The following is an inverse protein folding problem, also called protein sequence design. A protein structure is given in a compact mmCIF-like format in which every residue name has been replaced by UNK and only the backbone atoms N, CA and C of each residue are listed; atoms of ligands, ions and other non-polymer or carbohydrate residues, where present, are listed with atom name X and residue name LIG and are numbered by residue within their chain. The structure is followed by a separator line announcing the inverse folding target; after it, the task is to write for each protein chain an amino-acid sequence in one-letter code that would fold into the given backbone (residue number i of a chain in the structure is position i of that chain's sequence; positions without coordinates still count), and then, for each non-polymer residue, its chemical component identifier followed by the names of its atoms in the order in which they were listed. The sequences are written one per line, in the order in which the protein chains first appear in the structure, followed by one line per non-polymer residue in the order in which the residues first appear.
data_IF_205994284192
#
_entry.id   IF_205994284192
#
_cell.length_a   1.000
_cell.length_b   1.000
_cell.length_c   1.000
_cell.angle_alpha   90.00
_cell.angle_beta   90.00
_cell.angle_gamma   90.00
#
_symmetry.space_group_name_H-M   'P 1'
#
loop_
_entity.id
_entity.type
_entity.pdbx_description
1 polymer ?
#
# COMPACT_ATOMS: atom_id res chain seq x y z
N UNK A 1 27.75 -20.55 -8.31
CA UNK A 1 26.51 -19.96 -7.69
C UNK A 1 26.17 -18.90 -8.07
N UNK A 2 24.75 -19.09 -9.00
CA UNK A 2 24.05 -18.29 -9.31
C UNK A 2 23.23 -17.41 -8.58
N UNK A 3 23.36 -16.21 -8.43
CA UNK A 3 23.06 -15.33 -7.81
C UNK A 3 21.52 -14.95 -8.73
N UNK A 4 20.19 -15.29 -8.58
CA UNK A 4 18.81 -14.70 -8.97
C UNK A 4 19.03 -13.01 -8.38
N UNK A 5 19.37 -12.16 -9.04
CA UNK A 5 18.96 -11.07 -8.85
C UNK A 5 17.10 -11.46 -8.65
N UNK A 6 16.57 -11.38 -7.70
CA UNK A 6 15.52 -10.87 -7.52
C UNK A 6 15.04 -9.47 -8.14
N UNK A 7 14.50 -9.40 -8.96
CA UNK A 7 13.94 -8.28 -9.78
C UNK A 7 13.40 -7.93 -8.89
N UNK A 8 13.32 -6.67 -8.52
CA UNK A 8 12.78 -6.28 -7.06
C UNK A 8 11.43 -6.03 -7.98
N UNK A 9 10.47 -6.54 -8.03
CA UNK A 9 8.86 -6.21 -8.48
C UNK A 9 8.62 -4.56 -7.64
N UNK A 10 8.77 -3.90 -8.21
CA UNK A 10 8.11 -2.87 -7.62
C UNK A 10 7.22 -2.50 -8.65
N UNK A 11 5.79 -2.47 -7.00
CA UNK A 11 4.43 -2.46 -7.77
C UNK A 11 4.36 -0.88 -8.38
N UNK A 12 3.61 -0.39 -9.15
CA UNK A 12 2.48 0.83 -10.08
C UNK A 12 1.58 1.14 -8.88
N UNK A 13 1.39 1.26 -7.90
CA UNK A 13 0.44 2.23 -7.21
C UNK A 13 -0.67 3.38 -7.67
N UNK A 14 0.23 4.00 -8.31
CA UNK A 14 -0.78 5.52 -8.19
C UNK A 14 -1.53 5.04 -9.21
N UNK A 15 -3.08 5.63 -9.03
CA UNK A 15 -4.15 5.47 -10.09
C UNK A 15 -4.98 3.99 -10.09
N UNK A 16 -4.23 3.52 -8.91
CA UNK A 16 -4.84 2.02 -8.31
C UNK A 16 -6.00 2.08 -7.31
N UNK A 17 -6.41 1.44 -7.66
CA UNK A 17 -7.89 0.37 -6.35
C UNK A 17 -6.97 -0.39 -5.67
N UNK A 18 -6.30 0.01 -3.97
CA UNK A 18 -5.93 -1.17 -3.38
C UNK A 18 -7.27 -1.51 -2.16
N UNK A 19 -6.97 -2.71 -1.42
CA UNK A 19 -7.14 -3.21 -0.40
C UNK A 19 -6.74 -3.70 0.75
N UNK A 20 -6.04 -1.85 1.26
CA UNK A 20 -5.26 -2.45 2.59
C UNK A 20 -6.14 -2.55 3.94
N UNK A 21 -5.08 -3.47 4.77
CA UNK A 21 -5.64 -4.03 6.00
C UNK A 21 -4.70 -3.18 7.08
N UNK A 22 -5.80 -2.66 8.10
CA UNK A 22 -5.40 -1.69 9.15
C UNK A 22 -5.96 -1.94 10.62
N UNK A 23 -4.77 -1.88 11.53
CA UNK A 23 -4.94 -2.21 12.75
C UNK A 23 -5.69 -1.10 13.48
N UNK A 24 -7.41 -1.31 13.61
CA UNK A 24 -8.45 -0.66 14.72
C UNK A 24 -8.37 -0.59 16.11
N UNK A 25 -8.01 -1.41 16.26
CA UNK A 25 -7.94 -1.96 17.54
C UNK A 25 -6.37 -2.80 18.97
N UNK A 26 -5.30 -1.48 19.06
CA UNK A 26 -4.62 -1.52 19.42
C UNK A 26 -4.15 -2.96 20.49
N UNK A 27 -5.20 -3.15 20.99
CA UNK A 27 -5.14 -3.92 22.67
C UNK A 27 -5.32 -5.63 22.05
N UNK A 28 -6.36 -5.48 21.54
CA UNK A 28 -6.79 -7.13 20.85
C UNK A 28 -6.44 -7.42 19.35
N UNK A 29 -5.81 -6.34 18.83
CA UNK A 29 -5.10 -6.50 17.41
C UNK A 29 -6.27 -6.45 16.58
N UNK A 30 -7.02 -6.02 16.52
CA UNK A 30 -8.14 -6.38 15.48
C UNK A 30 -7.86 -5.43 14.09
N UNK A 31 -7.84 -6.06 13.12
CA UNK A 31 -7.74 -5.10 12.12
C UNK A 31 -8.75 -5.48 11.01
N UNK A 32 -9.01 -4.57 10.06
CA UNK A 32 -10.15 -3.96 9.15
C UNK A 32 -9.44 -4.05 7.79
N UNK A 33 -10.00 -4.71 6.58
CA UNK A 33 -9.66 -3.85 4.98
C UNK A 33 -10.28 -3.08 4.60
N UNK A 34 -9.76 -2.15 4.21
CA UNK A 34 -10.01 -0.52 3.74
C UNK A 34 -10.22 -0.87 2.51
N UNK A 35 -10.88 -0.48 1.48
CA UNK A 35 -10.67 0.18 0.07
C UNK A 35 -10.27 1.45 -0.04
N UNK A 36 -9.11 1.56 -1.20
CA UNK A 36 -8.64 3.08 -1.32
C UNK A 36 -8.25 3.04 -2.25
N UNK A 37 -7.75 4.71 -2.89
CA UNK A 37 -7.28 4.66 -4.50
C UNK A 37 -5.96 5.56 -3.92
N UNK A 38 -5.20 5.23 -4.72
CA UNK A 38 -3.71 5.72 -4.56
C UNK A 38 -3.63 6.79 -5.82
N UNK A 39 -4.06 7.93 -5.04
CA UNK A 39 -4.05 9.15 -5.92
C UNK A 39 -2.53 9.80 -6.52
N UNK A 40 -1.61 9.87 -5.46
CA UNK A 40 -0.54 10.78 -5.76
C UNK A 40 1.10 9.71 -5.18
N UNK A 41 2.51 10.23 -5.90
CA UNK A 41 3.32 9.86 -4.58
C UNK A 41 3.89 11.20 -3.87
N UNK A 42 3.75 11.04 -2.40
CA UNK A 42 3.83 12.50 -1.76
C UNK A 42 5.74 12.45 -1.63
N UNK A 43 6.18 11.79 -1.59
CA UNK A 43 7.73 11.27 -0.95
C UNK A 43 8.37 9.75 -1.97
N UNK A 44 9.32 10.10 -2.31
CA UNK A 44 10.16 9.15 -2.76
C UNK A 44 9.74 8.57 -4.62
N UNK A 45 9.34 7.41 -4.45
CA UNK A 45 9.43 6.99 -6.41
C UNK A 45 7.72 5.82 -5.51
N UNK A 46 7.34 5.88 -7.03
CA UNK A 46 6.39 4.84 -7.31
C UNK A 46 6.71 3.31 -6.66
N UNK A 47 6.17 2.82 -6.38
CA UNK A 47 6.93 1.06 -5.98
C UNK A 47 8.20 0.86 -4.78
N UNK A 48 8.44 1.96 -4.51
CA UNK A 48 10.03 2.31 -3.91
C UNK A 48 9.47 1.81 -1.61
N UNK A 49 9.80 0.69 -1.59
CA UNK A 49 9.81 0.29 -0.28
C UNK A 49 9.45 1.50 0.82
N UNK A 50 9.84 2.86 0.44
CA UNK A 50 10.12 3.47 1.69
C UNK A 50 9.43 4.89 0.81
N UNK A 51 8.60 4.91 -0.11
CA UNK A 51 8.19 5.91 -0.86
C UNK A 51 6.25 6.25 0.16
N UNK A 52 6.39 7.16 0.22
CA UNK A 52 5.04 8.25 0.97
C UNK A 52 3.90 8.14 0.00
N UNK A 53 2.88 7.94 -0.08
CA UNK A 53 1.59 7.72 -1.49
C UNK A 53 0.66 8.48 -0.07
N UNK A 54 -0.23 8.98 -1.53
CA UNK A 54 -1.37 9.55 -1.35
C UNK A 54 -2.71 8.62 -1.56
N UNK A 55 -3.30 8.22 0.07
CA UNK A 55 -4.53 7.33 -0.30
C UNK A 55 -5.91 7.94 -0.05
N UNK A 56 -6.87 7.61 -0.65
CA UNK A 56 -8.05 8.18 0.15
C UNK A 56 -9.14 6.67 -0.40
N UNK A 57 -9.50 6.52 0.86
CA UNK A 57 -10.26 5.45 1.12
C UNK A 57 -11.73 5.81 1.28
N UNK A 58 -12.54 4.94 0.88
CA UNK A 58 -13.96 4.66 0.44
C UNK A 58 -14.23 5.15 1.62
N UNK A 59 -15.48 5.85 1.54
CA UNK A 59 -16.42 6.99 2.86
C UNK A 59 -15.27 8.24 3.72
N UNK A 60 -14.05 8.65 3.14
CA UNK A 60 -13.47 9.51 3.77
C UNK A 60 -13.42 10.42 2.85
N UNK A 61 -14.04 12.16 3.31
CA UNK A 61 -13.92 13.06 2.33
C UNK A 61 -12.28 13.33 2.10
N UNK A 62 -11.16 12.90 2.77
CA UNK A 62 -9.81 13.64 2.32
C UNK A 62 -8.95 12.27 2.96
N UNK A 63 -7.88 12.33 1.66
CA UNK A 63 -6.85 11.28 1.60
C UNK A 63 -5.52 11.51 2.71
N UNK A 64 -5.18 10.14 3.03
CA UNK A 64 -4.28 9.67 4.00
C UNK A 64 -3.00 9.55 3.02
N UNK A 65 -2.05 10.18 3.64
CA UNK A 65 -0.42 9.95 3.63
C UNK A 65 -0.15 8.54 4.25
N UNK A 66 0.41 7.57 3.35
CA UNK A 66 0.76 6.34 3.70
C UNK A 66 2.07 5.88 3.15
N UNK A 67 3.29 5.49 4.41
CA UNK A 67 4.20 5.17 3.41
C UNK A 67 3.96 3.31 3.39
N UNK A 68 5.28 3.30 2.48
CA UNK A 68 5.49 1.77 2.80
C UNK A 68 4.78 0.42 1.77
N UNK A 69 3.79 1.29 0.69
CA UNK A 69 3.06 0.80 0.44
C UNK A 69 3.28 -0.78 -0.11
N UNK A 70 4.62 -0.69 -0.73
CA UNK A 70 5.00 -1.91 -1.23
C UNK A 70 5.81 -3.19 -0.48
N UNK A 71 6.08 -2.81 1.43
CA UNK A 71 6.27 -3.44 2.36
C UNK A 71 5.00 -4.15 2.23
N UNK A 72 3.91 -3.16 2.65
CA UNK A 72 2.52 -3.72 2.90
C UNK A 72 2.00 -4.54 1.79
N UNK A 73 2.35 -4.26 0.24
CA UNK A 73 2.21 -5.33 -0.61
C UNK A 73 2.63 -6.70 -0.29
N UNK A 74 4.69 -6.89 -0.19
CA UNK A 74 5.10 -7.96 0.13
C UNK A 74 4.47 -8.68 1.24
N UNK A 75 4.08 -8.18 2.27
CA UNK A 75 3.95 -8.70 3.63
C UNK A 75 2.09 -9.46 3.41
N UNK A 76 1.15 -8.64 2.52
CA UNK A 76 0.48 -9.32 2.13
C UNK A 76 -0.92 -8.42 2.96
N UNK A 77 -0.33 -7.84 3.22
CA UNK A 77 -1.39 -6.83 4.30
C UNK A 77 -2.02 -5.32 3.19
N UNK A 78 -1.50 -5.53 1.87
CA UNK A 78 -2.41 -4.71 1.00
C UNK A 78 -2.43 -5.22 -0.48
N UNK A 79 -3.43 -5.27 -1.08
CA UNK A 79 -3.89 -5.93 -2.56
C UNK A 79 -4.28 -5.32 -3.37
N UNK A 80 -4.46 -5.40 -4.57
CA UNK A 80 -4.92 -4.68 -5.67
C UNK A 80 -6.31 -5.38 -5.71
N UNK A 81 -7.37 -4.55 -6.42
CA UNK A 81 -8.27 -4.99 -6.13
C UNK A 81 -8.73 -5.24 -8.16
N UNK A 82 -7.86 -4.74 -8.95
CA UNK A 82 -7.69 -4.60 -10.06
C UNK A 82 -7.54 -5.88 -10.64
N UNK A 83 -7.32 -7.10 -9.78
CA UNK A 83 -6.15 -8.21 -9.92
C UNK A 83 -7.08 -9.91 -9.95
#
# INVERSE_FOLDING_TARGET
MTLWAAQARTAKFVGRQIRHKWIVDKETKKSKWYIGTVIDVVSGKDGDPQAVHEVLYKGEDNPYEVDGLQRDLDEGSLKFVDI
#
